data_IF_777205308290
#
_entry.id   IF_777205308290
#
_cell.length_a   1.000
_cell.length_b   1.000
_cell.length_c   1.000
_cell.angle_alpha   90.00
_cell.angle_beta   90.00
_cell.angle_gamma   90.00
#
_symmetry.space_group_name_H-M   'P 1'
#
loop_
_entity.id
_entity.type
_entity.pdbx_description
1 polymer ?
#
# COMPACT_ATOMS: atom_id res chain seq x y z
N UNK A 1 9.25 -6.74 4.21
CA UNK A 1 8.77 -5.36 5.11
C UNK A 1 9.86 -4.61 5.60
N UNK A 2 9.02 -3.15 5.73
CA UNK A 2 10.34 -2.28 5.99
C UNK A 2 10.88 -2.28 7.20
N UNK A 3 12.86 -2.47 7.46
CA UNK A 3 13.20 -2.11 9.08
C UNK A 3 12.59 -1.27 9.62
N UNK A 4 12.25 0.00 8.85
CA UNK A 4 12.55 1.11 9.62
C UNK A 4 10.94 1.85 9.82
N UNK A 5 10.65 2.24 10.43
CA UNK A 5 9.46 3.40 10.24
C UNK A 5 9.84 4.68 9.79
N UNK A 6 8.46 4.90 8.68
CA UNK A 6 8.83 6.37 7.81
C UNK A 6 9.21 7.84 8.51
N UNK A 7 10.01 8.26 7.70
CA UNK A 7 10.91 9.47 8.46
C UNK A 7 9.90 10.55 7.64
N UNK A 8 9.45 10.46 6.57
CA UNK A 8 8.98 11.67 6.33
C UNK A 8 6.88 10.81 5.15
N UNK A 9 6.41 11.68 5.24
CA UNK A 9 4.92 11.47 4.92
C UNK A 9 4.30 13.17 4.17
N UNK A 10 3.40 12.89 2.94
CA UNK A 10 2.55 13.86 2.72
C UNK A 10 4.16 15.03 2.80
N UNK A 11 5.16 15.35 2.11
CA UNK A 11 6.14 16.01 2.18
C UNK A 11 6.53 16.69 3.39
N UNK A 12 6.16 16.20 4.36
CA UNK A 12 6.95 16.51 5.90
C UNK A 12 7.34 15.63 6.69
N UNK A 13 8.73 15.61 7.56
CA UNK A 13 9.08 15.07 8.44
C UNK A 13 8.13 14.82 9.03
N UNK A 14 8.19 13.00 9.71
CA UNK A 14 7.27 12.44 10.83
C UNK A 14 8.09 12.28 12.02
N UNK A 15 7.33 13.04 13.08
CA UNK A 15 7.89 12.52 14.47
C UNK A 15 6.34 11.61 15.82
N UNK A 16 7.07 10.79 16.27
CA UNK A 16 6.08 10.24 16.94
C UNK A 16 5.91 11.79 18.47
N UNK A 17 4.34 11.56 18.72
CA UNK A 17 3.88 12.32 19.69
C UNK A 17 3.56 11.72 20.84
N UNK A 18 4.11 11.98 21.73
CA UNK A 18 3.92 11.34 23.08
C UNK A 18 2.73 12.33 24.15
N UNK A 19 2.42 11.43 25.10
CA UNK A 19 1.24 11.51 25.74
C UNK A 19 2.27 13.46 26.65
N UNK A 20 2.03 14.14 27.13
CA UNK A 20 1.95 15.26 27.14
C UNK A 20 2.53 16.31 27.38
N UNK A 21 2.19 16.01 25.71
CA UNK A 21 3.27 17.26 24.48
C UNK A 21 2.27 18.19 25.02
N UNK A 22 2.66 19.52 25.20
CA UNK A 22 1.75 21.06 25.13
C UNK A 22 1.52 21.53 23.66
N UNK A 23 2.38 21.31 22.97
CA UNK A 23 2.29 22.07 21.19
C UNK A 23 2.83 21.44 20.59
N UNK A 24 2.25 21.37 19.25
CA UNK A 24 2.91 20.78 17.96
C UNK A 24 2.91 21.83 16.97
N UNK A 25 4.32 21.80 16.01
CA UNK A 25 3.94 22.63 14.83
C UNK A 25 3.33 21.52 13.65
N UNK A 26 2.05 21.91 13.47
CA UNK A 26 1.20 21.49 12.55
C UNK A 26 1.43 21.76 11.18
N UNK A 27 2.29 22.60 10.88
CA UNK A 27 2.43 23.50 9.40
C UNK A 27 3.90 22.33 9.39
N UNK A 28 4.86 22.45 9.89
CA UNK A 28 6.29 21.44 9.68
C UNK A 28 7.06 19.92 9.89
N UNK A 29 5.43 19.44 10.44
CA UNK A 29 5.69 17.83 11.31
C UNK A 29 4.33 17.42 10.98
N UNK A 30 4.64 15.82 11.07
CA UNK A 30 3.55 14.56 10.93
C UNK A 30 3.47 14.15 11.99
N UNK A 31 2.45 13.98 12.64
CA UNK A 31 2.19 13.14 14.21
C UNK A 31 2.64 11.60 13.72
N UNK A 32 3.44 10.96 14.09
CA UNK A 32 2.95 9.90 14.60
C UNK A 32 2.68 8.98 15.74
N UNK A 33 1.15 8.56 15.68
CA UNK A 33 0.52 7.81 17.35
C UNK A 33 1.18 6.62 16.78
N UNK A 34 1.93 6.41 18.04
CA UNK A 34 2.38 4.70 17.85
C UNK A 34 2.41 4.78 19.52
N UNK A 35 2.19 3.26 20.21
CA UNK A 35 2.96 2.52 21.39
C UNK A 35 4.33 1.74 21.20
N UNK A 36 4.49 1.71 22.04
CA UNK A 36 5.60 0.60 22.23
C UNK A 36 4.95 -0.64 23.06
N UNK A 37 5.69 -1.50 23.20
CA UNK A 37 5.44 -3.04 24.47
C UNK A 37 4.98 -2.37 25.66
N UNK A 38 5.94 -1.46 26.43
CA UNK A 38 5.90 -1.46 27.79
C UNK A 38 5.31 -0.23 28.31
N UNK A 39 4.56 0.93 27.36
CA UNK A 39 3.34 1.50 27.04
C UNK A 39 2.34 1.64 27.99
N UNK A 40 2.52 2.39 29.10
CA UNK A 40 1.18 2.63 29.83
C UNK A 40 -0.16 2.70 28.88
N UNK A 41 -0.02 3.86 27.56
CA UNK A 41 -0.67 4.67 26.70
C UNK A 41 -1.60 3.88 25.60
N UNK A 42 -2.29 4.10 25.35
CA UNK A 42 -3.24 3.40 24.14
C UNK A 42 -2.50 4.42 22.79
N UNK A 43 -2.58 4.11 21.54
CA UNK A 43 -2.94 4.92 20.71
C UNK A 43 -4.27 5.79 20.66
N UNK A 44 -5.63 5.86 21.20
CA UNK A 44 -6.66 5.97 21.40
C UNK A 44 -6.82 7.19 21.96
N UNK A 45 -5.81 7.04 23.40
CA UNK A 45 -5.50 7.80 24.50
C UNK A 45 -4.22 9.12 23.85
N UNK A 46 -3.57 8.34 23.05
CA UNK A 46 -2.84 9.60 22.41
C UNK A 46 -3.47 10.79 21.22
N UNK A 47 -4.67 9.96 20.88
CA UNK A 47 -5.01 10.61 19.26
C UNK A 47 -6.09 11.49 20.39
N UNK A 48 -6.80 11.48 21.41
CA UNK A 48 -7.35 12.15 22.26
C UNK A 48 -6.20 13.26 23.08
N UNK A 49 -5.69 13.35 23.33
CA UNK A 49 -4.33 13.94 23.67
C UNK A 49 -4.13 15.29 22.45
N UNK A 50 -3.43 14.48 21.48
CA UNK A 50 -3.61 15.54 20.10
C UNK A 50 -4.78 16.26 19.90
N UNK A 51 -5.73 15.56 19.76
CA UNK A 51 -6.92 16.55 19.25
C UNK A 51 -7.29 17.46 20.39
N UNK A 52 -6.66 17.18 21.43
CA UNK A 52 -6.72 18.20 22.48
C UNK A 52 -6.21 19.69 22.61
N UNK A 53 -5.18 19.78 21.34
CA UNK A 53 -3.86 20.41 21.22
C UNK A 53 -5.09 22.11 20.81
N UNK A 54 -4.49 23.16 21.16
CA UNK A 54 -4.32 23.90 20.28
C UNK A 54 -3.96 24.33 18.82
N UNK A 55 -4.68 24.65 18.46
CA UNK A 55 -4.35 24.66 16.52
C UNK A 55 -4.49 23.22 15.83
N UNK A 56 -4.90 22.32 16.67
CA UNK A 56 -4.78 20.67 16.13
C UNK A 56 -5.80 21.00 14.75
N UNK A 57 -6.67 21.44 14.08
CA UNK A 57 -7.05 21.77 13.53
C UNK A 57 -6.98 22.19 12.14
N UNK A 58 -5.08 22.47 12.32
CA UNK A 58 -4.12 22.59 11.00
C UNK A 58 -3.83 21.41 10.62
N UNK A 59 -4.27 20.01 11.15
CA UNK A 59 -3.36 18.75 10.83
C UNK A 59 -3.48 18.78 9.30
N UNK A 60 -2.81 18.47 8.47
CA UNK A 60 -3.08 18.09 7.06
C UNK A 60 -2.59 16.34 6.81
N UNK A 61 -1.41 15.95 7.64
CA UNK A 61 -1.67 14.56 7.73
C UNK A 61 -1.10 13.57 8.93
N UNK A 62 -1.73 12.75 8.99
CA UNK A 62 -1.41 11.99 10.08
C UNK A 62 -1.27 10.36 9.93
N UNK A 63 0.02 9.89 10.94
CA UNK A 63 0.57 8.08 10.71
C UNK A 63 -0.02 7.85 12.16
N UNK A 64 -0.47 6.52 12.03
CA UNK A 64 -0.87 5.45 13.25
C UNK A 64 0.32 4.42 12.85
N UNK A 65 1.14 4.50 13.67
CA UNK A 65 2.30 3.41 13.95
C UNK A 65 1.98 2.51 14.49
N UNK A 66 2.51 1.54 15.50
CA UNK A 66 1.77 0.16 16.41
C UNK A 66 0.86 0.52 17.44
N UNK A 67 -0.20 -0.09 17.53
CA UNK A 67 -1.63 0.01 18.46
C UNK A 67 -1.76 -1.14 19.20
N UNK A 68 -0.65 -1.90 19.18
CA UNK A 68 -0.60 -3.53 20.36
C UNK A 68 0.35 -3.38 20.99
N UNK A 69 -0.08 -3.15 22.06
CA UNK A 69 1.62 -4.24 22.97
C UNK A 69 1.44 -5.01 23.08
N UNK A 70 0.98 -6.16 23.83
CA UNK A 70 0.78 -7.92 23.79
C UNK A 70 -0.25 -8.60 23.45
N UNK A 71 -1.26 -7.82 22.86
CA UNK A 71 -2.59 -7.90 22.50
C UNK A 71 -3.30 -7.83 21.18
N UNK A 72 -3.39 -9.20 20.84
CA UNK A 72 -3.66 -9.37 19.44
C UNK A 72 -4.76 -8.97 18.83
N UNK A 73 -5.10 -7.78 19.45
CA UNK A 73 -6.38 -6.36 18.97
C UNK A 73 -6.45 -5.86 17.49
N UNK A 74 -7.43 -5.69 16.99
CA UNK A 74 -7.34 -5.09 15.94
C UNK A 74 -7.42 -3.44 15.80
N UNK A 75 -7.40 -2.86 14.87
CA UNK A 75 -7.18 -1.55 14.72
C UNK A 75 -8.49 -0.85 14.86
N UNK A 76 -9.59 -1.59 15.19
CA UNK A 76 -11.04 -1.03 15.74
C UNK A 76 -10.67 -0.25 16.11
N UNK A 77 -10.72 -0.02 17.39
CA UNK A 77 -10.48 1.17 18.53
C UNK A 77 -9.88 2.22 17.93
N UNK A 78 -9.04 2.27 17.23
CA UNK A 78 -7.72 3.26 16.65
C UNK A 78 -8.61 3.51 15.34
N UNK A 79 -9.46 2.96 14.42
CA UNK A 79 -10.71 3.95 13.50
C UNK A 79 -11.95 4.91 14.60
N UNK A 80 -12.23 3.79 15.58
CA UNK A 80 -13.46 4.55 16.52
C UNK A 80 -12.74 6.12 16.64
N UNK A 81 -11.87 5.73 17.48
CA UNK A 81 -10.92 7.17 18.11
C UNK A 81 -10.80 7.71 16.56
N UNK A 82 -10.31 7.63 15.76
CA UNK A 82 -10.14 8.87 14.47
C UNK A 82 -11.47 9.25 14.16
N UNK A 83 -12.20 8.80 13.87
CA UNK A 83 -14.25 8.76 13.21
C UNK A 83 -14.49 9.62 14.79
N UNK A 84 -14.13 9.32 15.89
CA UNK A 84 -14.94 10.35 17.11
C UNK A 84 -14.41 11.66 17.36
N UNK A 85 -12.79 11.69 16.96
CA UNK A 85 -11.99 13.54 16.80
C UNK A 85 -11.95 13.46 15.51
N UNK A 86 -13.07 13.43 14.62
CA UNK A 86 -12.86 13.57 13.10
C UNK A 86 -13.49 15.43 13.09
N UNK A 87 -14.23 15.58 13.56
CA UNK A 87 -14.33 17.13 13.54
C UNK A 87 -13.37 17.95 14.12
N UNK A 88 -12.61 17.54 14.83
CA UNK A 88 -11.13 18.33 15.01
C UNK A 88 -10.08 18.23 14.32
N UNK A 89 -9.96 17.10 13.18
CA UNK A 89 -9.34 17.10 12.03
C UNK A 89 -9.51 17.91 11.08
N UNK A 90 -10.69 19.02 10.68
CA UNK A 90 -11.25 18.89 9.59
C UNK A 90 -10.40 18.96 8.50
N UNK A 91 -9.22 19.54 8.32
CA UNK A 91 -8.34 19.52 7.22
C UNK A 91 -7.30 18.47 7.24
N UNK A 92 -7.50 17.29 7.08
CA UNK A 92 -7.09 16.02 7.31
C UNK A 92 -6.97 15.57 5.98
N UNK A 93 -5.93 15.53 5.30
CA UNK A 93 -5.53 14.81 3.74
C UNK A 93 -4.74 13.76 3.57
N UNK A 94 -4.02 13.59 4.31
CA UNK A 94 -3.38 12.34 4.47
C UNK A 94 -3.08 11.36 5.22
N UNK A 95 -3.70 10.00 5.44
CA UNK A 95 -3.50 9.41 6.78
C UNK A 95 -2.96 7.88 6.13
N UNK A 96 -2.17 7.38 7.10
CA UNK A 96 -1.12 6.05 7.07
C UNK A 96 -1.62 5.58 8.30
N UNK A 97 -2.46 4.92 8.51
CA UNK A 97 -2.52 3.47 9.16
C UNK A 97 -2.09 2.03 9.35
N UNK A 98 -0.93 1.80 10.04
CA UNK A 98 -0.07 0.72 9.74
C UNK A 98 1.54 0.97 9.84
N UNK A 99 1.59 2.35 10.41
CA UNK A 99 3.39 2.29 9.99
C UNK A 99 4.47 1.93 11.01
N UNK A 100 3.97 0.31 10.94
CA UNK A 100 4.67 -0.98 11.46
C UNK A 100 5.59 -1.93 10.93
N UNK A 101 6.98 -1.82 11.70
CA UNK A 101 7.97 -2.35 11.58
C UNK A 101 7.81 -3.85 11.77
N UNK A 102 9.05 -4.97 10.94
CA UNK A 102 9.06 -6.19 10.72
C UNK A 102 9.31 -6.53 12.16
N UNK A 103 10.10 -5.67 13.26
CA UNK A 103 10.50 -5.79 14.82
C UNK A 103 9.30 -5.82 15.35
N UNK A 104 8.09 -4.94 15.28
CA UNK A 104 6.93 -4.88 15.75
C UNK A 104 6.17 -5.50 15.84
N UNK A 105 5.99 -6.07 14.51
CA UNK A 105 4.94 -6.84 14.25
C UNK A 105 4.69 -7.37 12.65
N UNK A 106 4.55 -8.66 12.85
CA UNK A 106 4.87 -9.14 11.05
C UNK A 106 3.68 -8.75 10.04
N UNK A 107 3.85 -8.70 8.59
CA UNK A 107 2.78 -8.29 7.69
C UNK A 107 1.80 -8.65 8.07
N UNK A 108 1.73 -9.96 7.82
CA UNK A 108 0.33 -11.18 8.03
C UNK A 108 -0.18 -11.16 9.15
N UNK A 109 0.29 -10.49 10.74
CA UNK A 109 0.05 -10.85 12.09
C UNK A 109 -0.65 -9.43 12.13
N UNK A 110 -0.99 -8.63 11.25
CA UNK A 110 -1.25 -7.06 11.38
C UNK A 110 -2.85 -7.16 11.55
N UNK A 111 -3.50 -7.22 12.47
CA UNK A 111 -5.07 -7.42 12.33
C UNK A 111 -5.59 -5.57 11.99
N UNK A 112 -5.79 -5.68 11.39
CA UNK A 112 -6.88 -4.61 10.77
C UNK A 112 -8.14 -4.83 11.19
N UNK A 113 -9.32 -3.35 10.76
CA UNK A 113 -10.51 -3.34 11.17
C UNK A 113 -11.01 -3.03 9.65
N UNK A 114 -12.64 -3.25 9.71
CA UNK A 114 -13.61 -2.36 8.69
C UNK A 114 -13.25 -0.31 8.93
N UNK A 115 -12.67 0.06 7.36
CA UNK A 115 -12.29 1.12 7.52
C UNK A 115 -13.41 2.36 6.69
N UNK A 116 -14.47 1.56 6.69
CA UNK A 116 -15.87 2.63 6.07
C UNK A 116 -16.09 3.73 6.76
N UNK A 117 -16.10 3.79 7.70
CA UNK A 117 -16.05 4.90 8.54
C UNK A 117 -15.43 5.91 8.53
N UNK A 118 -13.93 6.08 7.78
CA UNK A 118 -12.85 7.15 7.79
C UNK A 118 -13.71 7.67 6.42
N UNK A 119 -14.22 7.41 5.46
CA UNK A 119 -14.34 8.14 4.61
C UNK A 119 -15.32 9.01 4.70
N UNK A 120 -16.98 8.90 5.17
CA UNK A 120 -17.24 10.61 5.44
C UNK A 120 -16.85 10.80 6.29
N UNK A 121 -15.94 10.35 7.42
CA UNK A 121 -15.61 11.05 8.46
C UNK A 121 -14.10 12.08 7.62
N UNK A 122 -13.59 11.59 6.67
CA UNK A 122 -12.39 12.90 6.30
C UNK A 122 -12.60 12.86 4.54
N UNK A 123 -13.97 13.50 4.34
CA UNK A 123 -13.98 13.77 3.28
C UNK A 123 -13.42 14.24 2.41
N UNK A 124 -12.07 14.93 2.90
CA UNK A 124 -10.98 15.95 2.32
C UNK A 124 -10.00 14.78 2.08
N UNK A 125 -9.80 13.39 2.19
CA UNK A 125 -8.27 12.33 2.05
C UNK A 125 -8.11 12.47 0.36
N UNK A 126 -6.71 12.78 0.39
CA UNK A 126 -6.10 12.62 -0.83
C UNK A 126 -4.71 11.49 -1.09
N UNK A 127 -4.53 11.23 0.10
CA UNK A 127 -3.62 10.05 0.68
C UNK A 127 -4.19 9.13 1.55
N UNK A 128 -4.29 7.85 0.97
CA UNK A 128 -4.30 6.41 2.35
C UNK A 128 -3.70 5.44 2.00
N UNK A 129 -2.93 5.67 3.01
CA UNK A 129 -2.35 4.39 2.86
C UNK A 129 -2.44 3.66 3.91
N UNK A 130 -2.35 1.84 3.90
CA UNK A 130 -2.81 1.13 4.87
C UNK A 130 -1.54 -0.18 5.14
N UNK A 131 -1.60 -0.40 5.86
CA UNK A 131 -0.46 -1.79 6.27
C UNK A 131 -1.36 -2.61 6.89
N UNK A 132 -0.58 -4.30 6.52
CA UNK A 132 -1.31 -5.81 6.91
C UNK A 132 -3.10 -5.92 6.56
N UNK A 133 -3.04 -6.83 6.58
CA UNK A 133 -4.31 -7.12 5.46
C UNK A 133 -5.91 -8.09 6.40
N UNK A 134 -5.14 -8.64 7.29
CA UNK A 134 -5.97 -9.55 8.52
C UNK A 134 -6.79 -8.88 8.47
N UNK A 135 -8.48 -9.36 8.43
CA UNK A 135 -9.70 -8.45 8.56
C UNK A 135 -9.92 -7.45 7.97
N UNK A 136 -9.04 -6.75 6.85
CA UNK A 136 -8.94 -5.34 6.64
C UNK A 136 -10.43 -5.39 5.84
N UNK A 137 -11.17 -4.82 5.65
CA UNK A 137 -12.16 -3.83 4.91
C UNK A 137 -12.28 -2.38 4.71
N UNK A 138 -12.12 -2.15 3.38
CA UNK A 138 -11.91 -0.97 2.71
C UNK A 138 -13.57 -0.41 2.90
N UNK A 139 -14.23 -1.59 2.96
CA UNK A 139 -15.85 -1.29 2.55
C UNK A 139 -16.51 -0.77 1.11
N UNK A 140 -17.45 0.27 1.21
CA UNK A 140 -18.13 0.82 -0.10
C UNK A 140 -17.98 2.50 0.19
N UNK A 141 -16.90 2.80 -0.54
CA UNK A 141 -16.37 4.30 -0.41
C UNK A 141 -16.45 4.89 -1.88
N UNK A 142 -17.22 6.62 -1.05
CA UNK A 142 -16.66 7.37 -2.13
C UNK A 142 -15.66 8.70 -1.71
N UNK A 143 -14.81 8.92 -2.08
CA UNK A 143 -13.86 9.55 -2.09
C UNK A 143 -13.05 10.12 -2.71
N UNK A 144 -14.04 11.35 -3.49
CA UNK A 144 -13.80 12.12 -4.57
C UNK A 144 -12.41 13.44 -4.62
N UNK A 145 -11.98 13.56 -3.57
CA UNK A 145 -10.07 14.06 -3.68
C UNK A 145 -9.49 12.83 -3.50
N UNK A 146 -9.40 11.79 -3.14
CA UNK A 146 -8.32 10.16 -3.04
C UNK A 146 -7.57 10.72 -4.61
N UNK A 147 -6.32 10.53 -4.45
CA UNK A 147 -5.21 10.49 -5.46
C UNK A 147 -4.24 9.53 -5.43
N UNK A 148 -4.22 9.28 -4.13
CA UNK A 148 -3.47 7.77 -3.45
C UNK A 148 -3.36 6.88 -2.61
N UNK A 149 -4.06 5.52 -3.43
CA UNK A 149 -4.18 4.58 -2.21
C UNK A 149 -3.53 3.23 -2.48
N UNK A 150 -2.85 3.23 -1.47
CA UNK A 150 -1.55 1.93 -0.81
C UNK A 150 -1.93 0.96 0.34
N UNK A 151 -2.37 -0.04 -0.43
CA UNK A 151 -2.51 -1.23 0.52
C UNK A 151 -0.99 -2.52 0.70
N UNK A 152 -0.13 -2.36 1.95
CA UNK A 152 0.79 -3.45 1.56
C UNK A 152 0.09 -4.55 2.65
N UNK A 153 0.11 -5.51 2.17
CA UNK A 153 0.14 -6.69 2.72
C UNK A 153 1.04 -7.83 2.33
N UNK A 154 1.05 -8.94 3.07
CA UNK A 154 1.55 -10.23 2.32
C UNK A 154 0.80 -11.02 2.04
N UNK A 155 -0.69 -10.91 1.82
CA UNK A 155 -1.46 -11.49 1.69
C UNK A 155 -3.22 -11.11 1.11
N UNK A 156 -3.19 -10.36 0.24
CA UNK A 156 -4.40 -9.23 0.07
C UNK A 156 -5.92 -9.83 -0.27
N UNK A 157 -6.47 -10.30 0.63
CA UNK A 157 -7.61 -10.98 0.20
C UNK A 157 -8.31 -10.21 -0.93
N UNK A 158 -9.10 -11.19 -1.92
CA UNK A 158 -9.61 -10.42 -3.25
C UNK A 158 -10.73 -9.78 -2.96
N UNK A 159 -11.86 -9.94 -1.51
CA UNK A 159 -12.72 -8.83 -1.28
C UNK A 159 -12.16 -7.42 -1.66
N UNK A 160 -11.18 -7.37 -0.56
CA UNK A 160 -10.41 -5.87 -0.88
C UNK A 160 -9.49 -5.63 -2.12
N UNK A 161 -9.28 -6.37 -2.81
CA UNK A 161 -8.64 -5.65 -4.25
C UNK A 161 -10.63 -5.26 -5.10
N UNK A 162 -11.05 -6.22 -4.75
CA UNK A 162 -12.65 -5.67 -5.28
C UNK A 162 -13.23 -4.38 -4.45
N UNK A 163 -13.01 -3.89 -3.35
CA UNK A 163 -13.36 -2.71 -2.59
C UNK A 163 -12.45 -1.81 -3.16
N UNK A 164 -11.50 -2.24 -3.24
CA UNK A 164 -10.54 -1.16 -3.94
C UNK A 164 -10.94 -0.65 -5.26
N UNK A 165 -11.05 -1.14 -6.29
CA UNK A 165 -11.66 -1.59 -7.71
C UNK A 165 -12.84 -0.67 -7.77
N UNK A 166 -13.96 -1.11 -6.75
CA UNK A 166 -15.11 0.00 -6.99
C UNK A 166 -15.19 1.33 -6.16
N UNK A 167 -13.95 1.51 -5.78
CA UNK A 167 -14.13 2.83 -5.09
C UNK A 167 -14.45 3.88 -6.01
N UNK A 168 -15.48 5.16 -5.43
CA UNK A 168 -15.51 6.16 -6.08
C UNK A 168 -14.52 6.95 -6.05
N UNK A 169 -13.35 6.69 -6.58
CA UNK A 169 -12.19 7.96 -6.43
C UNK A 169 -11.38 8.75 -7.86
N UNK A 170 -12.67 9.49 -8.92
CA UNK A 170 -12.34 9.88 -9.92
C UNK A 170 -11.11 10.62 -9.84
N UNK A 171 -10.48 10.91 -8.37
CA UNK A 171 -8.96 11.56 -8.98
C UNK A 171 -7.82 10.86 -8.72
N UNK A 172 -7.87 9.53 -8.65
CA UNK A 172 -7.04 8.89 -8.09
C UNK A 172 -6.18 8.75 -9.26
N UNK A 173 -4.77 8.68 -9.23
CA UNK A 173 -3.72 8.60 -9.81
C UNK A 173 -2.80 7.53 -9.36
N UNK A 174 -2.53 7.30 -8.51
CA UNK A 174 -1.78 6.11 -7.91
C UNK A 174 -2.28 5.34 -7.09
N UNK A 175 -2.69 3.96 -7.72
CA UNK A 175 -3.50 2.75 -6.89
C UNK A 175 -1.90 1.65 -6.91
N UNK A 176 -1.77 1.39 -5.41
CA UNK A 176 -0.61 0.43 -5.24
C UNK A 176 -1.19 -0.62 -4.52
N UNK A 177 -1.12 -1.86 -4.76
CA UNK A 177 -1.57 -3.04 -3.88
C UNK A 177 -0.71 -4.76 -4.10
N UNK A 178 0.07 -4.74 -2.72
CA UNK A 178 0.53 -5.89 -2.48
C UNK A 178 -0.32 -6.91 -2.34
N UNK A 179 -0.13 -7.54 -3.42
CA UNK A 179 -0.78 -8.88 -3.90
C UNK A 179 -1.07 -9.80 -2.61
N UNK A 180 0.62 -10.25 -2.28
CA UNK A 180 1.09 -10.92 -1.55
C UNK A 180 1.15 -13.07 -2.21
N UNK A 181 1.08 -13.55 -1.35
CA UNK A 181 0.25 -15.16 -1.49
C UNK A 181 -0.45 -15.70 -1.08
N UNK A 182 -1.06 -16.73 -1.38
CA UNK A 182 -2.57 -17.65 -0.47
C UNK A 182 -1.97 -18.07 0.90
N UNK A 183 -1.06 -18.41 0.97
CA UNK A 183 -0.40 -18.60 2.38
C UNK A 183 -0.49 -17.66 3.62
N UNK A 184 -0.87 -16.26 3.23
CA UNK A 184 -1.04 -15.07 4.47
C UNK A 184 -2.66 -14.34 3.29
N UNK A 185 -3.35 -15.13 2.78
CA UNK A 185 -4.94 -14.82 2.73
C UNK A 185 -5.43 -13.91 1.52
N UNK A 186 -3.87 -14.38 0.28
CA UNK A 186 -4.28 -13.85 -0.81
C UNK A 186 -4.64 -14.66 -1.52
N UNK A 187 -5.77 -14.35 -2.71
CA UNK A 187 -7.00 -15.00 -3.66
C UNK A 187 -7.35 -14.26 -4.61
N UNK A 188 -6.82 -13.41 -4.91
CA UNK A 188 -6.89 -12.39 -5.95
C UNK A 188 -6.29 -13.30 -7.34
N UNK A 189 -7.10 -13.13 -8.76
CA UNK A 189 -6.32 -13.52 -9.45
C UNK A 189 -6.49 -12.73 -11.16
N UNK A 190 -5.61 -12.65 -11.95
CA UNK A 190 -5.74 -11.47 -13.18
C UNK A 190 -7.24 -11.22 -13.80
N UNK A 191 -8.01 -11.87 -13.66
CA UNK A 191 -9.61 -12.12 -13.77
C UNK A 191 -10.56 -10.71 -13.00
N UNK A 192 -9.71 -10.60 -11.80
CA UNK A 192 -10.10 -9.69 -10.90
C UNK A 192 -9.86 -7.93 -11.47
N UNK A 193 -8.85 -7.86 -12.13
CA UNK A 193 -8.34 -6.46 -12.71
C UNK A 193 -9.07 -6.05 -14.04
N UNK A 194 -9.75 -7.48 -14.60
CA UNK A 194 -9.95 -6.85 -15.98
C UNK A 194 -10.94 -5.78 -15.90
N UNK A 195 -11.83 -4.92 -15.37
CA UNK A 195 -12.36 -3.74 -15.46
C UNK A 195 -11.36 -2.79 -15.77
N UNK A 196 -10.01 -2.30 -14.41
CA UNK A 196 -9.12 -1.54 -14.58
C UNK A 196 -8.31 -1.84 -15.59
N UNK A 197 -7.61 -3.08 -16.00
CA UNK A 197 -6.97 -3.36 -17.46
C UNK A 197 -7.81 -3.20 -18.56
N UNK A 198 -8.86 -2.99 -19.01
CA UNK A 198 -9.86 -2.24 -19.85
C UNK A 198 -9.66 -1.05 -19.66
N UNK A 199 -9.51 0.00 -19.04
CA UNK A 199 -9.37 1.48 -18.68
C UNK A 199 -10.50 1.89 -18.32
N UNK A 200 -11.04 0.93 -17.72
CA UNK A 200 -12.66 1.63 -16.69
C UNK A 200 -12.88 2.56 -15.93
N UNK A 201 -11.96 2.21 -15.04
CA UNK A 201 -11.67 2.10 -13.70
C UNK A 201 -10.47 3.49 -13.55
N UNK A 202 -11.28 4.89 -12.88
CA UNK A 202 -9.96 5.69 -12.17
C UNK A 202 -9.53 6.20 -13.48
N UNK A 203 -9.91 7.43 -13.84
CA UNK A 203 -9.81 8.69 -15.54
C UNK A 203 -8.67 8.85 -15.30
N UNK A 204 -7.91 9.26 -14.33
CA UNK A 204 -7.10 9.63 -13.70
C UNK A 204 -5.44 9.11 -13.32
N UNK A 205 -5.97 7.72 -13.36
CA UNK A 205 -4.32 6.62 -13.03
C UNK A 205 -3.16 6.80 -13.66
N UNK A 206 -2.31 6.89 -13.20
CA UNK A 206 -1.40 7.55 -14.01
C UNK A 206 -0.06 6.21 -13.30
N UNK A 207 -0.03 6.12 -12.21
CA UNK A 207 0.63 4.54 -11.87
C UNK A 207 -0.15 3.87 -11.59
N UNK A 208 0.22 2.76 -11.68
CA UNK A 208 -0.03 1.23 -11.39
C UNK A 208 1.10 0.42 -10.85
N UNK A 209 0.59 -0.03 -9.42
CA UNK A 209 1.75 -0.80 -8.66
C UNK A 209 1.06 -1.83 -7.88
N UNK A 210 1.00 -3.11 -9.25
CA UNK A 210 0.66 -4.42 -8.65
C UNK A 210 1.66 -5.30 -7.93
N UNK A 211 2.28 -5.25 -6.52
CA UNK A 211 3.40 -5.74 -6.16
C UNK A 211 3.24 -6.96 -5.67
N UNK A 212 4.72 -7.95 -5.13
CA UNK A 212 4.28 -8.61 -4.19
C UNK A 212 3.57 -9.89 -4.57
N UNK A 213 3.53 -10.38 -5.66
CA UNK A 213 2.41 -11.01 -6.14
C UNK A 213 3.13 -12.55 -6.37
N UNK A 214 2.83 -13.42 -6.54
CA UNK A 214 3.32 -15.13 -6.75
C UNK A 214 2.79 -15.19 -7.59
N UNK A 215 1.75 -14.88 -8.47
CA UNK A 215 1.29 -15.22 -9.96
C UNK A 215 1.67 -14.26 -10.91
N UNK A 216 2.42 -13.24 -10.77
CA UNK A 216 2.77 -12.21 -11.29
C UNK A 216 3.11 -12.44 -12.61
N UNK A 217 3.12 -13.57 -13.01
CA UNK A 217 3.71 -13.74 -14.63
C UNK A 217 2.28 -13.76 -15.16
N UNK A 218 1.70 -14.81 -14.93
CA UNK A 218 -0.32 -14.47 -15.06
C UNK A 218 -0.96 -13.23 -15.19
N UNK A 219 -0.33 -12.39 -14.26
CA UNK A 219 -0.73 -10.94 -14.04
C UNK A 219 0.46 -10.25 -15.30
N UNK A 220 1.17 -10.51 -15.13
CA UNK A 220 2.09 -9.68 -16.45
C UNK A 220 1.81 -9.74 -17.93
N UNK A 221 1.47 -11.55 -18.31
CA UNK A 221 0.26 -11.59 -19.38
C UNK A 221 -0.91 -11.16 -19.39
N UNK A 222 -1.69 -11.09 -18.69
CA UNK A 222 -3.26 -10.32 -18.83
C UNK A 222 -2.92 -8.64 -19.48
N UNK A 223 -1.74 -8.32 -18.03
CA UNK A 223 -1.42 -6.32 -18.42
C UNK A 223 -0.90 -6.45 -19.83
N UNK A 224 -0.02 -6.81 -20.40
CA UNK A 224 0.53 -6.86 -21.64
C UNK A 224 -0.63 -6.54 -22.82
N UNK A 225 -1.62 -6.90 -22.52
CA UNK A 225 -2.59 -6.68 -23.79
C UNK A 225 -3.50 -5.45 -23.50
N UNK A 226 -3.72 -5.12 -22.11
CA UNK A 226 -4.30 -4.34 -21.53
C UNK A 226 -4.62 -3.00 -22.07
N UNK A 227 -5.33 -2.15 -22.61
CA UNK A 227 -5.76 -1.13 -22.97
C UNK A 227 -5.07 -0.26 -21.84
N UNK A 228 -5.25 -0.23 -20.39
CA UNK A 228 -4.81 0.74 -19.31
C UNK A 228 -2.85 0.66 -19.59
N UNK A 229 -2.03 0.71 -20.48
CA UNK A 229 -0.82 1.02 -20.38
C UNK A 229 -0.48 1.92 -21.32
N UNK A 230 -1.73 1.95 -22.61
CA UNK A 230 -1.62 3.16 -23.33
C UNK A 230 -1.86 4.85 -22.42
N UNK A 231 -2.04 4.57 -21.31
CA UNK A 231 -2.39 5.68 -20.66
C UNK A 231 -1.54 5.80 -19.21
N UNK A 232 -1.46 5.44 -18.75
CA UNK A 232 -0.55 4.96 -17.60
C UNK A 232 0.95 5.59 -17.93
N UNK A 233 1.96 6.01 -16.75
CA UNK A 233 3.17 6.33 -17.15
C UNK A 233 4.03 5.73 -16.25
N UNK A 234 3.53 4.99 -15.20
CA UNK A 234 4.86 3.91 -14.72
C UNK A 234 3.64 2.72 -14.30
N UNK A 235 4.22 1.60 -14.22
CA UNK A 235 3.99 0.61 -14.17
C UNK A 235 4.78 -0.78 -12.77
N UNK A 236 4.49 -0.97 -11.81
CA UNK A 236 5.33 -1.58 -11.21
C UNK A 236 4.77 -3.13 -11.06
N UNK A 237 5.11 -3.80 -10.83
CA UNK A 237 5.10 -5.56 -11.00
C UNK A 237 6.35 -5.81 -9.47
N UNK A 238 7.19 -5.19 -8.95
CA UNK A 238 8.33 -5.65 -8.34
C UNK A 238 7.67 -6.25 -7.18
N UNK A 239 8.57 -6.91 -6.60
CA UNK A 239 8.65 -7.44 -5.25
C UNK A 239 7.77 -9.00 -5.14
N UNK A 240 7.32 -9.08 -6.41
CA UNK A 240 6.86 -10.79 -6.81
C UNK A 240 7.81 -11.42 -7.35
N UNK A 241 7.39 -12.54 -8.20
CA UNK A 241 7.88 -14.19 -8.47
C UNK A 241 8.26 -14.24 -9.84
N UNK A 242 8.42 -12.83 -10.28
CA UNK A 242 8.46 -12.56 -11.71
C UNK A 242 9.41 -13.43 -12.45
N UNK A 243 9.50 -14.24 -13.62
CA UNK A 243 10.01 -15.05 -13.91
C UNK A 243 10.37 -14.53 -15.82
N UNK A 244 11.18 -15.21 -16.43
CA UNK A 244 11.07 -14.96 -17.90
C UNK A 244 10.16 -14.79 -18.70
N UNK A 245 8.91 -16.11 -18.04
CA UNK A 245 7.52 -16.10 -18.97
C UNK A 245 7.16 -14.69 -18.78
N UNK A 246 6.86 -14.07 -17.92
CA UNK A 246 6.08 -12.91 -17.74
C UNK A 246 6.83 -11.64 -17.88
N UNK A 247 7.96 -11.36 -18.33
CA UNK A 247 8.76 -10.77 -18.86
C UNK A 247 9.02 -10.73 -20.47
N UNK A 248 8.84 -11.99 -20.57
CA UNK A 248 8.58 -12.46 -22.73
C UNK A 248 6.77 -11.93 -22.40
N UNK A 249 6.36 -12.26 -22.02
CA UNK A 249 4.62 -11.26 -21.92
C UNK A 249 5.10 -9.64 -22.27
N UNK A 250 5.47 -9.69 -21.06
CA UNK A 250 5.56 -7.65 -21.64
C UNK A 250 6.20 -7.12 -22.29
N UNK A 251 7.63 -7.68 -23.05
CA UNK A 251 8.79 -7.36 -23.99
C UNK A 251 7.62 -7.69 -25.12
N UNK A 252 6.52 -8.30 -25.63
CA UNK A 252 5.45 -8.91 -26.26
C UNK A 252 4.75 -7.25 -26.52
N UNK A 253 4.39 -6.82 -25.51
CA UNK A 253 3.55 -5.16 -25.38
C UNK A 253 4.18 -4.03 -26.37
N UNK A 254 3.84 -3.55 -27.37
CA UNK A 254 4.55 -2.12 -27.69
C UNK A 254 4.13 -0.84 -26.70
N UNK A 255 3.83 -1.10 -25.88
CA UNK A 255 2.71 -0.22 -24.96
C UNK A 255 4.06 -0.11 -24.04
N UNK A 256 4.89 -1.38 -23.67
CA UNK A 256 5.24 -1.29 -22.38
C UNK A 256 6.40 -0.46 -22.45
N UNK A 257 7.01 -0.53 -23.60
CA UNK A 257 8.60 0.62 -24.10
C UNK A 257 7.91 2.04 -24.02
N UNK A 258 6.59 2.36 -23.92
CA UNK A 258 6.29 3.95 -24.22
C UNK A 258 6.04 4.36 -22.37
N UNK A 259 6.30 3.53 -21.53
CA UNK A 259 6.06 4.36 -20.05
C UNK A 259 7.57 4.86 -20.03
N UNK A 260 7.04 5.77 -19.02
CA UNK A 260 8.49 6.21 -18.14
C UNK A 260 8.90 5.28 -16.86
N UNK A 261 8.27 5.00 -16.44
CA UNK A 261 8.90 3.53 -15.63
C UNK A 261 8.29 2.38 -15.68
N UNK A 262 9.00 1.00 -15.58
CA UNK A 262 8.84 0.20 -15.30
C UNK A 262 9.27 -0.47 -14.33
N UNK A 263 9.30 -0.69 -13.10
CA UNK A 263 9.82 -1.51 -12.29
C UNK A 263 9.35 -2.66 -11.61
N UNK A 264 10.42 -3.80 -11.96
CA UNK A 264 10.27 -4.90 -11.35
C UNK A 264 11.65 -5.07 -10.95
N UNK A 265 12.04 -4.04 -10.04
CA UNK A 265 13.22 -4.53 -8.84
C UNK A 265 12.90 -5.97 -7.93
N UNK A 266 13.74 -6.84 -7.59
CA UNK A 266 12.82 -8.09 -6.65
C UNK A 266 12.01 -9.33 -7.67
N UNK A 267 12.93 -10.19 -8.55
CA UNK A 267 11.95 -10.96 -9.67
C UNK A 267 13.42 -12.01 -10.03
N UNK A 268 13.12 -13.18 -10.68
CA UNK A 268 13.55 -14.18 -10.81
C UNK A 268 13.71 -14.23 -12.41
N UNK A 269 13.96 -13.25 -12.80
CA UNK A 269 14.90 -13.22 -14.49
C UNK A 269 15.75 -13.43 -14.63
N UNK A 270 16.37 -14.26 -15.74
CA UNK A 270 17.84 -14.52 -16.42
C UNK A 270 18.66 -13.12 -16.52
N UNK A 271 19.72 -13.43 -16.71
CA UNK A 271 20.66 -11.75 -16.92
C UNK A 271 20.70 -11.66 -18.35
N UNK A 272 20.02 -13.00 -19.03
CA UNK A 272 19.77 -12.71 -20.74
C UNK A 272 18.43 -11.86 -20.92
N UNK A 273 17.93 -12.23 -19.93
CA UNK A 273 15.91 -11.41 -19.83
C UNK A 273 16.42 -10.33 -19.50
N UNK A 274 17.27 -9.52 -18.07
CA UNK A 274 17.46 -8.60 -17.83
C UNK A 274 18.26 -7.90 -19.22
N UNK A 275 19.38 -8.26 -19.39
CA UNK A 275 19.69 -7.40 -20.63
C UNK A 275 18.68 -7.08 -21.74
N UNK A 276 17.53 -8.06 -22.12
CA UNK A 276 16.30 -7.32 -22.79
C UNK A 276 15.93 -6.18 -22.40
N UNK A 277 15.47 -6.67 -21.34
CA UNK A 277 14.75 -4.93 -20.30
C UNK A 277 15.01 -3.95 -20.53
N UNK A 278 16.35 -3.79 -20.18
CA UNK A 278 17.16 -2.81 -20.32
C UNK A 278 17.51 -1.82 -21.36
N UNK A 279 17.58 -2.65 -22.47
CA UNK A 279 17.25 -1.95 -23.81
C UNK A 279 16.41 -0.93 -24.29
N UNK A 280 15.07 -1.61 -23.18
CA UNK A 280 14.05 -0.19 -23.76
C UNK A 280 14.12 0.45 -23.41
N UNK A 281 15.07 1.15 -22.27
CA UNK A 281 15.66 2.53 -21.83
C UNK A 281 15.68 2.44 -20.68
N UNK A 282 16.27 3.56 -19.77
CA UNK A 282 17.24 4.05 -18.47
C UNK A 282 15.73 4.25 -17.35
N UNK A 283 14.30 4.04 -17.79
CA UNK A 283 13.62 4.01 -16.98
C UNK A 283 13.13 2.22 -16.36
N UNK A 284 13.82 1.24 -16.75
CA UNK A 284 13.81 0.30 -16.75
C UNK A 284 14.79 -0.18 -15.10
N UNK A 285 13.68 -0.63 -14.05
CA UNK A 285 14.64 -1.29 -12.97
C UNK A 285 14.07 -2.82 -12.50
N UNK A 286 15.32 -3.26 -13.00
CA UNK A 286 15.22 -4.65 -12.65
C UNK A 286 16.63 -4.90 -11.54
N UNK A 287 16.50 -4.38 -10.71
CA UNK A 287 17.73 -4.28 -9.33
C UNK A 287 16.83 -6.01 -8.92
N UNK A 288 17.79 -6.02 -7.60
CA UNK A 288 17.24 -7.02 -6.86
C UNK A 288 17.30 -8.53 -7.11
N UNK A 289 17.84 -9.01 -8.02
CA UNK A 289 17.43 -10.38 -8.51
C UNK A 289 17.88 -11.33 -7.63
N UNK A 290 16.49 -12.51 -7.63
CA UNK A 290 16.61 -13.44 -6.65
C UNK A 290 17.08 -14.55 -7.30
N UNK A 291 17.80 -15.76 -6.71
CA UNK A 291 18.18 -17.17 -6.97
C UNK A 291 17.15 -17.92 -6.56
N UNK A 292 16.56 -18.87 -7.65
CA UNK A 292 15.73 -19.85 -7.02
C UNK A 292 16.22 -20.98 -6.51
N UNK A 293 15.38 -21.63 -5.39
CA UNK A 293 15.67 -22.39 -4.49
C UNK A 293 14.94 -24.04 -4.94
N UNK A 294 16.34 -24.77 -4.96
CA UNK A 294 15.50 -26.34 -5.63
C UNK A 294 15.20 -26.87 -4.22
N UNK A 295 14.26 -27.48 -3.82
CA UNK A 295 14.19 -28.43 -2.57
C UNK A 295 13.35 -29.38 -3.09
N UNK A 296 13.33 -30.97 -3.33
CA UNK A 296 12.59 -32.27 -3.53
C UNK A 296 12.79 -32.30 -4.85
N UNK A 297 13.33 -31.50 -6.12
CA UNK A 297 13.08 -31.17 -7.53
C UNK A 297 11.69 -30.43 -7.56
N UNK A 298 11.72 -29.46 -7.23
CA UNK A 298 10.89 -28.77 -7.14
C UNK A 298 11.42 -27.16 -6.91
N UNK A 299 11.03 -26.21 -7.74
CA UNK A 299 11.56 -25.02 -7.63
C UNK A 299 10.60 -23.90 -7.15
N UNK A 300 11.34 -23.37 -5.93
CA UNK A 300 10.51 -22.63 -5.34
C UNK A 300 10.74 -20.68 -5.05
N UNK A 301 10.45 -19.93 -5.63
CA UNK A 301 10.21 -18.28 -5.52
C UNK A 301 9.55 -18.17 -4.14
N UNK A 302 9.59 -17.03 -3.14
CA UNK A 302 9.32 -16.05 -2.54
C UNK A 302 9.13 -14.84 -3.24
N UNK A 303 7.96 -14.10 -2.57
CA UNK A 303 7.47 -12.59 -2.47
C UNK A 303 8.76 -11.87 -1.68
N UNK A 304 8.94 -10.88 -1.73
CA UNK A 304 9.53 -9.87 -0.77
C UNK A 304 9.07 -10.26 0.32
N UNK A 305 7.76 -10.03 0.65
CA UNK A 305 7.04 -9.75 1.94
C UNK A 305 5.96 -10.53 2.28
N UNK A 306 6.08 -11.85 2.93
CA UNK A 306 4.98 -12.76 2.81
C UNK A 306 4.57 -13.06 4.61
N UNK A 307 5.63 -12.59 5.17
CA UNK A 307 5.16 -13.36 6.77
C UNK A 307 5.37 -11.91 7.08
#
# INVERSE_FOLDING_TARGET
MPDNNLTTFFGKPVEDFQNGTETWDFARTVARLRIDYESPDTVPMLLAAYASLPGVEATEALVIGAWHGDTQDSSQDVVEALVTYAERLPNLRALFLGDIVSEENEISWINQSDLSALWPAFPLLEHMQVRGATDLSLGRFEAPRLTTLIVESGGLPRRVVQEALAAGAPELRHLELWLGTDGYGGDSTPDDFTALFAGRLFPKLDTLALRDCDYVDDLAAAIATAPILERITTLDLSLGTLTDAGAEALLASPAIAKLSRLDLHHHYLSDDMMARLERLGPVVDVSEQQDEEEYGGEIYRNVAVSE
#
